data_IF_691621435653
#
_entry.id   IF_691621435653
#
_cell.length_a   1.000
_cell.length_b   1.000
_cell.length_c   1.000
_cell.angle_alpha   90.00
_cell.angle_beta   90.00
_cell.angle_gamma   90.00
#
_symmetry.space_group_name_H-M   'P 1'
#
loop_
_entity.id
_entity.type
_entity.pdbx_description
1 polymer ?
#
# COMPACT_ATOMS: atom_id res chain seq x y z
N UNK A 1 11.61 22.15 7.63
CA UNK A 1 12.12 22.10 6.39
C UNK A 1 11.31 20.57 5.42
N UNK A 2 10.92 20.83 4.59
CA UNK A 2 10.24 19.75 3.83
C UNK A 2 11.58 18.52 3.46
N UNK A 3 11.56 17.52 3.27
CA UNK A 3 12.12 16.34 3.46
C UNK A 3 12.35 16.10 1.78
N UNK A 4 13.48 16.14 1.07
CA UNK A 4 13.13 15.87 -0.53
C UNK A 4 13.39 14.62 -0.62
N UNK A 5 12.57 14.04 -1.50
CA UNK A 5 12.26 12.69 -2.22
C UNK A 5 13.75 11.77 -2.19
N UNK A 6 14.14 10.85 -1.74
CA UNK A 6 15.20 10.56 -2.10
C UNK A 6 15.05 9.96 -3.38
N UNK A 7 15.85 9.63 -4.22
CA UNK A 7 15.49 9.53 -5.92
C UNK A 7 16.14 8.44 -5.48
N UNK A 8 16.92 7.17 -4.91
CA UNK A 8 16.97 6.10 -4.23
C UNK A 8 15.76 4.82 -4.31
N UNK A 9 14.81 5.74 -3.55
CA UNK A 9 13.55 4.89 -3.30
C UNK A 9 12.13 4.97 -4.39
N UNK A 10 12.19 6.11 -5.34
CA UNK A 10 11.58 6.14 -6.37
C UNK A 10 9.71 6.77 -5.61
N UNK A 11 9.94 7.58 -4.76
CA UNK A 11 9.31 8.40 -3.73
C UNK A 11 8.31 9.27 -5.02
N UNK A 12 6.86 8.90 -5.21
CA UNK A 12 5.97 9.63 -5.10
C UNK A 12 4.62 10.06 -4.32
N UNK A 13 4.92 10.84 -3.49
CA UNK A 13 4.17 11.32 -2.30
C UNK A 13 2.42 11.60 -2.98
N UNK A 14 1.72 10.89 -2.53
CA UNK A 14 0.07 10.94 -2.85
C UNK A 14 -0.04 12.21 -2.07
N UNK A 15 -0.69 13.52 -2.84
CA UNK A 15 -1.25 14.41 -2.52
C UNK A 15 -2.45 14.84 -2.48
N UNK A 16 -3.70 14.18 -3.15
CA UNK A 16 -4.69 14.44 -3.86
C UNK A 16 -5.98 13.55 -2.89
N UNK A 17 -6.55 14.67 -1.84
CA UNK A 17 -7.00 14.30 -0.70
C UNK A 17 -8.60 13.41 -1.54
N UNK A 18 -8.82 13.35 -2.46
CA UNK A 18 -10.13 12.85 -2.79
C UNK A 18 -9.53 11.52 -3.55
N UNK A 19 -8.95 11.48 -3.92
CA UNK A 19 -7.83 9.12 -3.67
C UNK A 19 -7.71 9.08 -3.09
N UNK A 20 -7.32 9.89 -1.45
CA UNK A 20 -7.09 9.19 -0.07
C UNK A 20 -8.53 9.06 0.48
N UNK A 21 -9.25 9.88 -0.17
CA UNK A 21 -10.59 9.62 0.89
C UNK A 21 -11.68 8.28 -0.11
N UNK A 22 -11.10 8.19 -1.29
CA UNK A 22 -11.78 6.93 -2.71
C UNK A 22 -10.98 5.60 -1.92
N UNK A 23 -9.96 5.34 -1.43
CA UNK A 23 -8.77 4.26 -0.76
C UNK A 23 -9.27 3.97 0.49
N UNK A 24 -9.50 5.25 1.95
CA UNK A 24 -9.82 4.53 2.63
C UNK A 24 -11.91 4.49 2.72
N UNK A 25 -12.50 4.63 1.58
CA UNK A 25 -13.86 4.51 1.47
C UNK A 25 -13.93 2.84 1.61
N UNK A 26 -13.04 2.46 -0.31
CA UNK A 26 -12.89 0.64 -0.33
C UNK A 26 -12.35 -0.02 0.65
N UNK A 27 -11.79 0.63 1.82
CA UNK A 27 -11.68 -0.09 2.96
C UNK A 27 -12.78 -0.40 4.35
N UNK A 28 -13.77 0.09 3.69
CA UNK A 28 -14.72 0.37 4.49
C UNK A 28 -14.51 1.17 6.02
N UNK A 29 -15.66 -0.08 6.99
CA UNK A 29 -15.19 0.22 8.46
C UNK A 29 -13.81 -0.49 9.11
N UNK A 30 -12.98 0.39 9.60
CA UNK A 30 -11.66 -0.67 10.13
C UNK A 30 -11.48 0.14 11.46
N UNK A 31 -12.17 0.17 12.25
CA UNK A 31 -12.77 0.63 13.61
C UNK A 31 -11.91 -0.62 14.68
N UNK A 32 -11.94 -2.24 14.35
CA UNK A 32 -12.18 -3.34 15.07
C UNK A 32 -11.04 -3.88 14.44
N UNK A 33 -10.23 -3.50 13.23
CA UNK A 33 -9.02 -3.75 12.54
C UNK A 33 -8.04 -3.40 12.57
N UNK A 34 -6.91 -4.53 12.55
CA UNK A 34 -5.44 -4.24 12.25
C UNK A 34 -5.17 -3.88 10.96
N UNK A 35 -4.58 -2.50 11.12
CA UNK A 35 -4.62 -2.08 9.38
C UNK A 35 -2.54 -1.79 9.41
N UNK A 36 -2.14 -2.22 8.08
CA UNK A 36 -0.80 -2.10 8.11
C UNK A 36 -0.65 -1.41 7.14
N UNK A 37 -0.41 -0.03 7.12
CA UNK A 37 0.47 0.85 5.81
C UNK A 37 1.69 0.47 5.36
N UNK A 38 2.16 -0.24 4.00
CA UNK A 38 3.00 -0.02 3.56
C UNK A 38 3.62 1.36 3.32
N UNK A 39 4.76 1.67 3.25
CA UNK A 39 5.56 3.03 2.83
C UNK A 39 4.40 4.57 2.47
N UNK A 40 4.36 4.57 4.10
CA UNK A 40 3.46 5.96 4.63
C UNK A 40 4.48 6.85 4.07
N UNK A 41 5.34 7.55 3.12
CA UNK A 41 6.28 8.28 3.44
C UNK A 41 6.08 9.83 4.10
N UNK A 42 5.28 10.70 3.45
CA UNK A 42 5.06 11.61 4.46
C UNK A 42 3.65 11.85 5.33
N UNK A 43 3.06 10.74 5.17
CA UNK A 43 1.35 10.05 5.90
C UNK A 43 0.47 10.88 5.31
N UNK A 44 0.65 11.15 4.17
CA UNK A 44 -0.57 12.00 4.20
C UNK A 44 -1.71 10.59 3.98
N UNK A 45 -1.81 9.47 3.42
CA UNK A 45 -2.62 8.49 3.43
C UNK A 45 -2.63 7.70 5.19
N UNK A 46 -1.61 7.89 5.94
CA UNK A 46 -1.86 7.39 7.58
C UNK A 46 -2.81 8.45 8.33
N UNK A 47 -2.73 9.37 7.29
CA UNK A 47 -3.99 11.04 8.49
C UNK A 47 -5.28 10.04 8.06
N UNK A 48 -5.39 9.93 7.58
CA UNK A 48 -7.09 9.58 7.48
C UNK A 48 -7.10 7.96 7.43
N UNK A 49 -6.02 7.36 7.90
CA UNK A 49 -6.54 5.92 8.14
C UNK A 49 -6.69 5.88 9.70
N UNK A 50 -5.74 6.77 10.33
CA UNK A 50 -5.88 7.41 11.92
C UNK A 50 -6.84 8.20 12.10
N UNK A 51 -7.81 8.70 11.11
CA UNK A 51 -9.05 9.24 11.57
C UNK A 51 -9.94 8.33 11.54
N UNK A 52 -9.64 7.23 10.80
CA UNK A 52 -10.96 6.37 10.73
C UNK A 52 -10.60 5.84 11.94
N UNK A 53 -9.52 5.37 13.29
CA UNK A 53 -9.02 4.98 13.95
C UNK A 53 -9.71 3.49 14.36
N UNK A 54 -8.17 2.96 13.52
CA UNK A 54 -8.13 1.80 13.78
C UNK A 54 -8.28 0.94 15.20
N UNK A 55 -8.38 -0.29 15.49
CA UNK A 55 -7.98 -0.47 16.30
C UNK A 55 -5.92 -0.78 16.58
N UNK A 56 -5.56 -1.06 15.55
CA UNK A 56 -4.18 -0.71 15.67
C UNK A 56 -3.93 -0.59 14.01
N UNK A 57 -3.16 0.39 13.94
CA UNK A 57 -2.25 1.03 12.73
C UNK A 57 -0.88 1.09 12.69
N UNK A 58 -0.72 0.01 11.99
CA UNK A 58 1.19 -0.44 11.69
C UNK A 58 1.23 0.32 10.72
N UNK A 59 2.77 1.06 10.78
CA UNK A 59 2.91 1.43 9.57
C UNK A 59 4.56 0.97 9.30
N UNK A 60 4.80 0.59 7.83
CA UNK A 60 6.11 0.16 7.65
C UNK A 60 6.99 1.06 6.74
N UNK A 61 8.27 1.83 7.30
CA UNK A 61 8.88 2.63 6.52
C UNK A 61 9.98 2.11 6.87
N UNK A 62 10.89 2.21 5.21
CA UNK A 62 12.67 2.63 5.24
C UNK A 62 13.30 3.21 5.03
N UNK A 63 12.56 4.49 5.12
CA UNK A 63 13.49 5.81 5.76
C UNK A 63 13.60 6.20 6.47
N UNK A 64 14.84 6.38 7.23
CA UNK A 64 15.71 6.51 8.46
C UNK A 64 15.04 7.42 8.98
N UNK A 65 14.67 8.65 8.01
CA UNK A 65 14.33 10.36 8.37
C UNK A 65 12.94 10.24 8.41
N UNK A 66 12.34 9.57 8.04
CA UNK A 66 10.73 9.99 7.66
C UNK A 66 10.28 9.15 8.80
N UNK A 67 10.61 7.40 9.22
CA UNK A 67 9.93 7.19 10.65
C UNK A 67 9.99 7.59 11.54
N UNK A 68 10.64 8.24 12.34
CA UNK A 68 11.14 9.20 13.61
C UNK A 68 9.57 10.04 13.27
N UNK A 69 9.56 10.68 12.22
CA UNK A 69 8.35 11.63 12.42
C UNK A 69 7.13 11.41 12.08
N UNK A 70 6.67 10.47 11.46
CA UNK A 70 5.40 9.40 11.83
C UNK A 70 5.45 8.93 12.84
N UNK A 71 6.44 8.49 13.71
CA UNK A 71 5.87 8.14 14.65
C UNK A 71 5.86 9.41 15.95
N UNK A 72 6.60 10.60 15.63
CA UNK A 72 6.10 11.92 16.47
C UNK A 72 4.45 12.29 15.80
N UNK A 73 4.36 12.01 14.77
CA UNK A 73 2.72 12.72 14.10
C UNK A 73 2.06 12.16 14.61
N UNK A 74 1.75 10.55 14.77
CA UNK A 74 1.03 9.62 14.72
C UNK A 74 1.22 8.83 16.08
N UNK A 75 1.48 8.89 17.36
CA UNK A 75 2.07 8.37 18.63
C UNK A 75 0.79 7.11 18.64
N UNK A 76 -0.01 7.21 18.27
CA UNK A 76 -1.29 5.94 18.37
C UNK A 76 -0.97 4.95 17.42
N UNK A 77 -0.07 5.08 16.34
CA UNK A 77 0.58 3.91 15.63
C UNK A 77 2.00 3.14 15.86
N UNK A 78 2.29 2.01 15.47
CA UNK A 78 3.32 1.30 15.52
C UNK A 78 4.08 1.78 14.54
N UNK A 79 4.87 2.45 14.72
CA UNK A 79 5.85 2.72 13.62
C UNK A 79 7.04 1.50 13.51
N UNK A 80 7.14 1.03 12.27
CA UNK A 80 8.15 -0.27 12.35
C UNK A 80 9.17 0.35 10.97
N UNK A 81 10.79 0.71 10.87
CA UNK A 81 11.73 1.28 10.32
C UNK A 81 12.49 0.00 9.81
N UNK A 82 11.67 -0.67 9.05
CA UNK A 82 12.04 -1.47 8.16
C UNK A 82 12.06 -1.76 7.04
N UNK A 83 12.44 -2.48 5.72
CA UNK A 83 12.41 -3.06 4.68
C UNK A 83 11.48 -3.65 4.95
N UNK A 84 10.35 -3.57 4.19
CA UNK A 84 9.15 -4.52 4.25
C UNK A 84 9.08 -5.75 3.26
N UNK A 85 9.84 -5.79 2.93
CA UNK A 85 10.85 -7.30 1.53
C UNK A 85 11.46 -7.96 2.62
N UNK A 86 11.99 -7.34 3.61
CA UNK A 86 12.64 -8.62 4.50
C UNK A 86 11.60 -8.66 5.92
N UNK A 87 10.53 -8.14 6.11
CA UNK A 87 9.62 -8.11 6.76
C UNK A 87 8.93 -9.40 7.15
N UNK A 88 8.85 -10.26 8.21
CA UNK A 88 8.21 -11.29 8.65
C UNK A 88 6.92 -11.02 9.14
N UNK A 89 5.71 -10.90 8.15
CA UNK A 89 4.64 -11.00 8.41
C UNK A 89 3.87 -12.05 9.19
N UNK A 90 4.86 -13.06 9.33
CA UNK A 90 4.29 -13.92 9.98
C UNK A 90 4.42 -13.77 11.58
N UNK A 91 5.03 -12.47 12.11
CA UNK A 91 5.84 -12.28 13.68
C UNK A 91 4.48 -11.74 13.62
N UNK A 92 4.10 -10.84 12.96
CA UNK A 92 2.65 -9.40 13.51
C UNK A 92 1.65 -10.03 13.80
N UNK A 93 1.07 -9.49 14.56
CA UNK A 93 0.02 -9.32 15.78
C UNK A 93 -0.63 -8.11 15.87
N UNK A 94 -2.15 -8.06 16.36
CA UNK A 94 -3.28 -8.95 15.64
C UNK A 94 -3.44 -9.25 14.51
N UNK A 95 -4.23 -10.80 14.59
CA UNK A 95 -4.56 -11.12 13.07
C UNK A 95 -5.94 -11.81 12.90
N UNK A 96 -6.67 -11.58 11.94
CA UNK A 96 -6.15 -11.34 10.52
C UNK A 96 -5.78 -9.67 10.18
N UNK A 97 -5.03 -9.20 9.68
CA UNK A 97 -4.58 -7.63 9.43
C UNK A 97 -5.27 -7.68 7.70
N UNK A 98 -5.35 -6.38 7.36
CA UNK A 98 -5.52 -5.64 6.13
C UNK A 98 -4.16 -4.70 5.67
N UNK A 99 -4.09 -5.02 5.13
CA UNK A 99 -2.43 -4.11 4.15
C UNK A 99 -3.17 -3.59 2.65
N UNK A 100 -2.66 -1.75 3.49
CA UNK A 100 -2.68 -1.04 2.12
C UNK A 100 -1.43 -0.14 2.09
N UNK A 101 -1.23 0.10 0.96
CA UNK A 101 0.35 1.14 0.44
C UNK A 101 0.14 1.24 -0.84
N UNK A 102 0.44 2.77 -0.90
CA UNK A 102 1.11 3.32 -2.23
C UNK A 102 2.23 2.76 -2.41
N UNK A 103 2.64 1.60 -2.70
CA UNK A 103 3.63 0.53 -3.00
C UNK A 103 4.81 1.70 -4.21
N UNK A 104 6.01 1.51 -3.98
CA UNK A 104 7.13 1.77 -4.58
C UNK A 104 7.39 1.12 -6.13
N UNK A 105 6.92 1.43 -7.28
CA UNK A 105 6.89 0.58 -8.63
C UNK A 105 8.02 -0.43 -8.42
N UNK A 106 9.38 -0.14 -8.14
CA UNK A 106 10.32 -1.34 -8.14
C UNK A 106 10.43 -2.20 -7.50
N UNK A 107 9.24 -2.22 -6.14
CA UNK A 107 8.84 -3.56 -5.31
C UNK A 107 7.57 -3.72 -5.67
N UNK A 108 7.16 -3.42 -6.17
CA UNK A 108 5.64 -3.68 -6.07
C UNK A 108 5.55 -5.49 -6.37
N UNK A 109 6.04 -5.78 -7.34
CA UNK A 109 5.95 -6.96 -7.94
C UNK A 109 6.57 -7.91 -7.10
N UNK A 110 7.74 -8.25 -6.53
CA UNK A 110 8.27 -8.27 -5.32
C UNK A 110 7.38 -8.53 -3.91
N UNK A 111 6.82 -7.77 -3.90
CA UNK A 111 6.24 -7.39 -2.36
C UNK A 111 5.20 -8.74 -2.55
N UNK A 112 4.33 -8.13 -3.27
CA UNK A 112 3.00 -8.90 -4.39
C UNK A 112 2.98 -10.18 -3.87
N UNK A 113 4.02 -10.79 -4.52
CA UNK A 113 4.52 -12.05 -4.32
C UNK A 113 5.21 -12.75 -3.02
N UNK A 114 5.86 -12.06 -2.13
CA UNK A 114 6.27 -12.08 -1.11
C UNK A 114 4.72 -12.13 0.23
N UNK A 115 3.61 -11.48 -0.11
CA UNK A 115 1.96 -11.19 0.66
C UNK A 115 1.30 -12.49 0.15
N UNK A 116 1.30 -13.14 -1.35
CA UNK A 116 0.74 -14.08 -1.61
C UNK A 116 1.38 -15.62 -1.31
N UNK A 117 1.98 -15.20 -0.92
CA UNK A 117 2.96 -16.59 -0.47
C UNK A 117 2.60 -17.26 1.11
N UNK A 118 2.10 -16.47 1.72
CA UNK A 118 1.59 -16.71 2.80
C UNK A 118 0.43 -15.83 3.41
N UNK A 119 -0.80 -15.95 2.66
CA UNK A 119 -1.95 -15.25 2.93
C UNK A 119 -3.25 -15.73 4.02
N UNK A 120 -2.49 -16.33 4.61
CA UNK A 120 -3.16 -16.95 6.27
C UNK A 120 -3.14 -15.56 7.47
N UNK A 121 -2.43 -14.61 7.22
CA UNK A 121 -2.47 -13.64 8.17
C UNK A 121 -3.34 -12.42 8.03
N UNK A 122 -3.62 -11.97 6.55
CA UNK A 122 -4.28 -11.38 5.47
C UNK A 122 -5.50 -11.61 5.64
N UNK A 123 -6.27 -10.43 6.19
CA UNK A 123 -7.60 -10.47 5.29
C UNK A 123 -8.20 -9.76 4.18
N UNK A 124 -7.47 -8.83 3.81
CA UNK A 124 -7.88 -7.89 2.17
C UNK A 124 -6.42 -7.37 2.15
N UNK A 125 -5.99 -6.56 1.08
CA UNK A 125 -5.49 -5.81 0.60
C UNK A 125 -5.44 -4.77 -0.51
N UNK A 126 -5.55 -3.79 -0.04
CA UNK A 126 -5.20 -2.50 -1.19
C UNK A 126 -4.46 -1.53 -1.56
N UNK A 127 -3.89 -2.00 -2.85
CA UNK A 127 -2.66 -1.18 -3.23
C UNK A 127 -2.75 -0.31 -4.41
N UNK A 128 -2.33 0.99 -4.19
CA UNK A 128 -1.98 1.85 -5.29
C UNK A 128 -0.54 0.98 -6.46
N UNK A 129 -0.52 0.73 -7.59
CA UNK A 129 -0.01 0.40 -8.43
C UNK A 129 0.31 1.01 -9.58
N UNK A 130 1.56 0.73 -10.39
CA UNK A 130 1.36 1.18 -11.85
C UNK A 130 0.37 0.61 -12.76
N UNK A 131 -0.68 1.76 -13.28
CA UNK A 131 -2.19 0.42 -14.14
C UNK A 131 -1.45 -0.67 -14.76
N UNK A 132 -0.62 -0.13 -15.43
CA UNK A 132 -0.47 -2.16 -16.57
C UNK A 132 -0.40 -2.93 -15.45
N UNK A 133 0.01 -2.33 -14.02
CA UNK A 133 0.85 -3.76 -13.01
C UNK A 133 -0.58 -4.03 -12.54
N UNK A 134 -1.81 -3.59 -12.37
CA UNK A 134 -2.63 -3.46 -11.81
C UNK A 134 -4.00 -4.32 -12.81
N UNK A 135 -3.98 -3.54 -14.03
CA UNK A 135 -4.29 -4.51 -15.00
C UNK A 135 -3.77 -5.78 -15.09
N UNK A 136 -2.46 -6.38 -14.99
CA UNK A 136 -2.30 -7.37 -15.04
C UNK A 136 -2.94 -8.27 -14.09
N UNK A 137 -3.21 -7.96 -12.85
CA UNK A 137 -3.69 -8.42 -11.53
C UNK A 137 -4.74 -8.67 -11.51
N UNK A 138 -5.48 -8.32 -12.47
CA UNK A 138 -7.36 -8.39 -12.67
C UNK A 138 -7.55 -8.89 -13.98
N UNK A 139 -6.62 -9.10 -14.98
CA UNK A 139 -6.85 -9.33 -16.02
C UNK A 139 -7.31 -11.35 -16.21
N UNK A 140 -8.54 -11.32 -17.03
CA UNK A 140 -9.35 -12.84 -16.95
C UNK A 140 -8.22 -13.78 -18.20
N UNK A 141 -8.66 -14.75 -17.86
CA UNK A 141 -7.92 -15.91 -19.23
C UNK A 141 -8.18 -15.14 -20.74
N UNK A 142 -7.02 -15.91 -21.38
CA UNK A 142 -7.23 -14.95 -22.96
C UNK A 142 -7.34 -13.66 -23.14
N UNK A 143 -7.08 -12.61 -22.03
CA UNK A 143 -6.67 -11.44 -22.39
C UNK A 143 -5.28 -11.39 -22.46
N UNK A 144 -4.56 -10.27 -23.27
CA UNK A 144 -3.54 -9.72 -23.32
C UNK A 144 -2.59 -10.08 -22.34
N UNK A 145 -3.52 -9.60 -21.05
CA UNK A 145 -2.57 -8.64 -19.91
C UNK A 145 -2.95 -10.00 -19.17
N UNK A 146 -3.64 -11.26 -19.29
CA UNK A 146 -3.41 -12.26 -18.32
C UNK A 146 -1.90 -12.81 -18.30
N UNK A 147 -1.37 -13.28 -17.29
CA UNK A 147 0.01 -14.05 -17.15
C UNK A 147 0.63 -14.69 -16.10
N UNK A 148 1.68 -14.64 -15.81
CA UNK A 148 2.26 -15.56 -14.30
C UNK A 148 1.97 -14.75 -13.30
N UNK A 149 1.32 -13.27 -13.50
CA UNK A 149 1.14 -12.55 -11.77
C UNK A 149 -0.33 -12.57 -11.62
N UNK A 150 -1.44 -12.66 -12.91
CA UNK A 150 -2.46 -13.38 -12.83
C UNK A 150 -2.90 -14.29 -12.14
N UNK A 151 -2.27 -15.50 -12.91
CA UNK A 151 -2.87 -16.45 -12.55
C UNK A 151 -2.23 -16.80 -10.99
N UNK A 152 -1.04 -16.45 -10.56
CA UNK A 152 -0.61 -16.20 -8.67
C UNK A 152 -1.63 -15.69 -8.09
N UNK A 153 -1.55 -14.47 -8.43
CA UNK A 153 -2.81 -13.80 -7.43
C UNK A 153 -4.24 -14.32 -7.46
N UNK A 154 -4.97 -14.38 -8.28
CA UNK A 154 -6.06 -15.02 -8.57
C UNK A 154 -6.14 -16.75 -8.04
N UNK A 155 -5.31 -17.76 -7.67
CA UNK A 155 -5.31 -18.05 -6.91
C UNK A 155 -5.18 -18.30 -5.96
N UNK A 156 -4.89 -17.18 -4.99
CA UNK A 156 -4.87 -16.42 -3.54
C UNK A 156 -5.94 -15.88 -3.28
N UNK A 157 -6.15 -15.06 -4.24
CA UNK A 157 -7.09 -14.13 -3.49
C UNK A 157 -8.45 -13.57 -5.30
N UNK A 158 -9.54 -13.04 -4.79
CA UNK A 158 -10.75 -12.08 -5.34
C UNK A 158 -9.72 -10.92 -6.18
N UNK A 159 -9.30 -10.41 -6.96
CA UNK A 159 -8.72 -9.03 -7.94
C UNK A 159 -10.15 -8.28 -8.58
N UNK A 160 -9.98 -6.99 -7.68
CA UNK A 160 -10.91 -6.25 -8.48
C UNK A 160 -10.04 -4.64 -8.28
N UNK A 161 -10.00 -4.29 -9.72
CA UNK A 161 -9.35 -3.10 -10.15
C UNK A 161 -10.35 -1.91 -9.81
N UNK A 162 -9.96 -0.89 -9.05
CA UNK A 162 -10.99 0.10 -8.46
C UNK A 162 -11.08 0.91 -9.18
N UNK A 163 -9.68 2.16 -9.18
CA UNK A 163 -10.20 2.97 -10.11
C UNK A 163 -8.61 3.24 -10.47
N UNK A 164 -8.41 4.31 -11.81
CA UNK A 164 -7.25 4.88 -12.04
C UNK A 164 -6.53 6.12 -10.79
N UNK A 165 -5.61 6.41 -11.13
CA UNK A 165 -5.37 7.74 -10.02
C UNK A 165 -3.95 8.35 -11.06
N UNK A 166 -4.36 9.63 -11.65
CA UNK A 166 -4.15 10.49 -12.09
C UNK A 166 -2.37 11.05 -11.48
N UNK A 167 -1.06 11.61 -12.70
CA UNK A 167 -0.07 11.32 -12.45
C UNK A 167 0.05 12.58 -11.50
N UNK A 168 -0.72 13.70 -11.79
CA UNK A 168 -0.87 14.98 -10.94
C UNK A 168 -1.55 14.97 -9.60
N UNK A 169 -1.85 13.62 -9.52
CA UNK A 169 -1.96 13.48 -7.86
C UNK A 169 -1.15 13.17 -7.20
N UNK A 170 -0.01 13.44 -7.47
CA UNK A 170 1.26 13.14 -6.81
C UNK A 170 2.95 14.31 -7.04
N UNK A 171 3.28 14.17 -5.57
CA UNK A 171 4.49 15.20 -5.54
C UNK A 171 5.62 14.23 -5.08
N UNK A 172 7.13 14.49 -6.05
CA UNK A 172 6.97 14.73 -7.59
C UNK A 172 5.96 13.56 -8.49
N UNK A 173 5.20 14.18 -9.59
CA UNK A 173 4.29 13.51 -10.23
C UNK A 173 4.68 12.03 -11.13
N UNK A 174 4.52 10.77 -10.58
CA UNK A 174 5.21 9.66 -11.72
C UNK A 174 4.57 9.73 -13.26
N UNK A 175 5.97 9.14 -14.50
CA UNK A 175 5.60 9.85 -15.52
C UNK A 175 4.64 8.13 -16.20
N UNK A 176 3.75 7.87 -15.40
CA UNK A 176 3.11 6.80 -16.05
C UNK A 176 1.62 7.19 -14.70
N UNK A 177 0.27 6.43 -15.13
CA UNK A 177 -0.90 6.60 -14.58
C UNK A 177 -0.59 5.19 -13.72
N UNK A 178 -1.39 5.47 -12.04
CA UNK A 178 -1.86 4.39 -11.35
C UNK A 178 -3.06 4.56 -10.98
N UNK A 179 -3.06 2.99 -10.19
CA UNK A 179 -4.77 2.69 -10.40
C UNK A 179 -4.63 1.94 -8.49
N UNK A 180 -5.61 1.97 -7.97
CA UNK A 180 -6.16 1.16 -6.90
C UNK A 180 -6.16 -0.63 -6.87
N UNK A 181 -6.21 -1.32 -6.79
CA UNK A 181 -6.67 -2.59 -6.53
C UNK A 181 -6.67 -3.39 -5.41
#
# INVERSE_FOLDING_TARGET
>A
GRVKARKRFGQHFLVAEDVIGDIVSALGHIADDHVIEIGPGHGALTASLAAAQPALLTLVEIDRDLAPRLAVRFPRARVLNQDVLTLDFASLAPRPYRVVGNLPYNISTPLLVKLLRDTTPIADMHFMLQREVADRLAAGPGSKAWGRLSVLTQYHCTVEKLFDVAPECFEPPPAVVSAVV
#
